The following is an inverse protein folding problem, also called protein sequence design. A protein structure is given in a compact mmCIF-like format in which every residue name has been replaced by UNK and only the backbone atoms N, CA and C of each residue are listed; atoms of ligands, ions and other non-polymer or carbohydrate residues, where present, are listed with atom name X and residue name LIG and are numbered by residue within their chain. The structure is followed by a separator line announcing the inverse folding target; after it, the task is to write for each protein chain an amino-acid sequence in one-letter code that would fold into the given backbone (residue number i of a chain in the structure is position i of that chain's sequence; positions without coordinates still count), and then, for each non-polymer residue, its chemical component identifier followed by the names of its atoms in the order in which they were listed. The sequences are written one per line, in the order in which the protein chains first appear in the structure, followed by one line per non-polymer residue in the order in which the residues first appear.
data_IF_562908636166
#
_entry.id   IF_562908636166
#
_cell.length_a   1.000
_cell.length_b   1.000
_cell.length_c   1.000
_cell.angle_alpha   90.00
_cell.angle_beta   90.00
_cell.angle_gamma   90.00
#
_symmetry.space_group_name_H-M   'P 1'
#
loop_
_entity.id
_entity.type
_entity.pdbx_description
1 polymer ?
#
# COMPACT_ATOMS: atom_id res chain seq x y z
N UNK A 1 -12.02 -80.65 -30.19
CA UNK A 1 -12.19 -78.91 -30.05
C UNK A 1 -11.53 -78.30 -28.77
N UNK A 2 -11.09 -77.49 -29.05
CA UNK A 2 -9.23 -76.63 -28.32
C UNK A 2 -10.41 -75.41 -27.92
N UNK A 3 -10.76 -75.36 -27.01
CA UNK A 3 -11.37 -74.03 -26.34
C UNK A 3 -10.24 -73.55 -25.73
N UNK A 4 -10.03 -72.37 -26.06
CA UNK A 4 -8.84 -71.18 -25.69
C UNK A 4 -9.73 -70.51 -24.62
N UNK A 5 -9.07 -70.48 -23.27
CA UNK A 5 -9.68 -69.61 -22.31
C UNK A 5 -8.65 -68.38 -22.24
N UNK A 6 -9.28 -67.36 -22.38
CA UNK A 6 -8.72 -65.87 -22.33
C UNK A 6 -7.95 -65.67 -21.13
N UNK A 7 -7.13 -64.59 -21.01
CA UNK A 7 -6.51 -64.04 -19.86
C UNK A 7 -7.02 -62.84 -19.63
N UNK A 8 -7.79 -62.69 -18.81
CA UNK A 8 -8.49 -61.65 -18.46
C UNK A 8 -7.01 -60.43 -18.01
N UNK A 9 -6.67 -59.38 -18.53
CA UNK A 9 -5.52 -58.72 -18.15
C UNK A 9 -6.24 -57.83 -17.52
N UNK A 10 -6.37 -57.54 -15.66
CA UNK A 10 -6.85 -56.69 -15.15
C UNK A 10 -6.16 -55.10 -15.41
N UNK A 11 -6.19 -54.14 -16.00
CA UNK A 11 -6.10 -52.99 -16.16
C UNK A 11 -6.17 -52.34 -14.13
N UNK A 12 -4.98 -51.99 -13.72
CA UNK A 12 -5.24 -50.98 -12.74
C UNK A 12 -5.46 -50.05 -12.64
N UNK A 13 -6.71 -49.11 -12.93
CA UNK A 13 -6.44 -47.65 -12.96
C UNK A 13 -6.15 -46.97 -11.80
N UNK A 14 -5.11 -46.87 -12.15
CA UNK A 14 -4.40 -45.49 -11.43
C UNK A 14 -4.95 -44.56 -10.89
N UNK A 15 -5.98 -44.16 -10.17
CA UNK A 15 -6.77 -42.97 -10.22
C UNK A 15 -6.03 -42.17 -9.47
N UNK A 16 -5.41 -41.17 -10.45
CA UNK A 16 -4.67 -40.07 -9.82
C UNK A 16 -5.91 -39.06 -9.56
N UNK A 17 -5.95 -38.79 -7.84
CA UNK A 17 -6.50 -37.88 -7.35
C UNK A 17 -5.84 -36.26 -7.65
N UNK A 18 -5.81 -35.78 -8.95
CA UNK A 18 -6.31 -34.55 -8.87
C UNK A 18 -6.27 -33.84 -7.65
N UNK A 19 -5.02 -33.07 -7.03
CA UNK A 19 -5.87 -32.03 -6.07
C UNK A 19 -5.72 -30.93 -7.15
N UNK A 20 -7.03 -30.63 -7.79
CA UNK A 20 -7.08 -29.17 -8.07
C UNK A 20 -6.80 -28.39 -6.60
N UNK A 21 -5.81 -28.00 -6.91
CA UNK A 21 -5.29 -26.72 -6.51
C UNK A 21 -6.31 -25.66 -6.61
N UNK A 22 -7.24 -25.53 -6.15
CA UNK A 22 -8.10 -24.10 -6.16
C UNK A 22 -7.08 -22.63 -6.09
N UNK A 23 -7.25 -22.32 -6.88
CA UNK A 23 -6.53 -21.22 -7.03
C UNK A 23 -7.04 -20.17 -6.04
N UNK A 24 -5.81 -19.69 -4.47
CA UNK A 24 -5.85 -18.82 -3.82
C UNK A 24 -6.52 -17.42 -4.17
N UNK A 25 -7.76 -17.26 -4.47
CA UNK A 25 -7.91 -16.19 -4.67
C UNK A 25 -7.96 -15.19 -3.96
N UNK A 26 -7.26 -14.29 -3.88
CA UNK A 26 -7.72 -12.98 -3.46
C UNK A 26 -8.17 -12.57 -4.62
N UNK A 27 -9.29 -11.71 -3.76
CA UNK A 27 -10.71 -11.21 -4.93
C UNK A 27 -9.65 -10.26 -5.76
N UNK A 28 -9.85 -10.20 -7.29
CA UNK A 28 -9.17 -9.18 -8.06
C UNK A 28 -10.51 -7.90 -7.35
N UNK A 29 -11.75 -8.07 -7.57
CA UNK A 29 -12.61 -6.68 -6.60
C UNK A 29 -12.87 -7.27 -5.75
N UNK A 30 -13.62 -6.50 -5.28
CA UNK A 30 -14.03 -5.86 -3.54
C UNK A 30 -15.04 -6.76 -3.78
N UNK A 31 -15.90 -6.79 -4.59
CA UNK A 31 -17.76 -7.71 -4.40
C UNK A 31 -17.46 -9.00 -4.63
N UNK A 32 -16.21 -9.28 -5.14
CA UNK A 32 -16.10 -11.20 -5.32
C UNK A 32 -16.06 -11.54 -4.05
N UNK A 33 -15.70 -11.52 -2.89
CA UNK A 33 -15.88 -11.74 -1.58
C UNK A 33 -15.35 -10.95 -0.28
N UNK A 34 -14.24 -9.75 -0.90
CA UNK A 34 -13.79 -9.01 0.21
C UNK A 34 -15.35 -8.21 1.12
N UNK A 35 -16.40 -7.82 0.55
CA UNK A 35 -17.66 -7.57 1.73
C UNK A 35 -18.06 -8.01 2.33
N UNK A 36 -17.62 -9.42 2.49
CA UNK A 36 -18.45 -11.01 3.05
C UNK A 36 -17.25 -10.55 4.62
N UNK A 37 -16.72 -10.13 4.93
CA UNK A 37 -15.89 -9.94 6.20
C UNK A 37 -15.88 -8.24 6.05
N UNK A 38 -15.61 -7.17 5.09
CA UNK A 38 -15.67 -6.00 5.29
C UNK A 38 -16.90 -5.32 5.21
N UNK A 39 -17.93 -6.08 4.67
CA UNK A 39 -19.40 -5.09 4.40
C UNK A 39 -19.29 -4.22 3.06
N UNK A 40 -20.91 -4.36 2.61
CA UNK A 40 -21.01 -4.25 1.30
C UNK A 40 -19.84 -2.35 1.51
N UNK A 41 -19.45 -2.23 -0.37
CA UNK A 41 -18.85 -1.28 -0.27
C UNK A 41 -19.40 0.21 -0.40
N UNK A 42 -20.74 0.38 -0.73
CA UNK A 42 -21.87 1.41 -0.41
C UNK A 42 -22.54 1.55 0.85
N UNK A 43 -21.99 0.33 1.57
CA UNK A 43 -22.75 -0.22 2.72
C UNK A 43 -22.19 0.34 4.17
N UNK A 44 -23.25 0.49 5.58
CA UNK A 44 -23.03 1.27 6.31
C UNK A 44 -22.36 0.79 7.10
N UNK A 45 -21.71 -0.40 7.39
CA UNK A 45 -20.50 -1.01 8.40
C UNK A 45 -19.96 -2.43 8.14
N UNK A 46 -19.13 -2.94 8.21
CA UNK A 46 -18.32 -4.21 8.20
C UNK A 46 -19.09 -4.86 9.09
N UNK A 47 -19.48 -6.49 8.72
CA UNK A 47 -19.66 -7.44 9.68
C UNK A 47 -18.75 -7.52 10.91
N UNK A 48 -17.73 -7.02 10.81
CA UNK A 48 -16.97 -6.89 12.05
C UNK A 48 -16.95 -5.52 13.14
N UNK A 49 -18.17 -5.14 12.89
CA UNK A 49 -18.65 -3.78 13.46
C UNK A 49 -17.84 -2.76 13.66
N UNK A 50 -16.92 -2.44 12.52
CA UNK A 50 -15.96 -1.31 11.96
C UNK A 50 -17.62 -0.22 11.18
N UNK A 51 -17.40 0.82 12.22
CA UNK A 51 -18.39 1.82 11.74
C UNK A 51 -17.17 2.84 10.80
N UNK A 52 -17.66 2.43 9.59
CA UNK A 52 -16.92 3.39 8.24
C UNK A 52 -17.17 4.80 8.47
N UNK A 53 -16.85 5.88 8.32
CA UNK A 53 -17.30 7.23 8.69
C UNK A 53 -18.13 7.70 7.66
N UNK A 54 -19.56 8.34 8.05
CA UNK A 54 -20.23 8.48 6.96
C UNK A 54 -21.17 7.24 6.68
N UNK A 55 -21.03 5.88 6.80
CA UNK A 55 -21.96 4.79 6.59
C UNK A 55 -21.77 4.47 4.68
N UNK A 56 -20.54 4.98 4.56
CA UNK A 56 -20.63 4.29 3.64
C UNK A 56 -18.64 4.46 2.98
N UNK A 57 -18.37 3.44 2.33
CA UNK A 57 -16.60 3.60 1.88
C UNK A 57 -16.59 3.94 1.11
N UNK A 58 -17.08 3.64 -0.20
CA UNK A 58 -17.53 4.48 -1.51
C UNK A 58 -17.34 6.17 -1.25
N UNK A 59 -18.24 6.80 -0.18
CA UNK A 59 -18.32 7.83 0.28
C UNK A 59 -17.26 8.44 0.78
N UNK A 60 -16.32 7.80 1.48
CA UNK A 60 -15.22 7.94 2.62
C UNK A 60 -13.91 8.17 1.38
N UNK A 61 -13.70 7.46 0.45
CA UNK A 61 -13.09 7.45 -0.61
C UNK A 61 -13.06 8.74 -1.75
N UNK A 62 -14.41 8.98 -2.07
CA UNK A 62 -14.46 10.75 -2.77
C UNK A 62 -14.63 11.46 -2.20
N UNK A 63 -14.62 11.43 -0.75
CA UNK A 63 -14.83 12.89 -0.13
C UNK A 63 -13.32 13.14 0.74
N UNK A 64 -12.59 12.29 1.53
CA UNK A 64 -11.49 12.38 2.63
C UNK A 64 -10.05 12.32 1.59
N UNK A 65 -10.13 11.62 0.46
CA UNK A 65 -9.23 11.14 -0.01
C UNK A 65 -8.98 11.85 -1.19
N UNK A 66 -10.03 12.88 -1.86
CA UNK A 66 -10.27 13.30 -2.71
C UNK A 66 -10.52 12.88 -4.64
N UNK A 67 -10.31 11.37 -4.32
CA UNK A 67 -10.69 10.65 -5.00
C UNK A 67 -12.04 10.74 -5.88
N UNK A 68 -12.62 11.99 -5.76
CA UNK A 68 -14.07 12.31 -6.05
C UNK A 68 -14.15 12.54 -7.50
N UNK A 69 -13.15 12.68 -8.38
CA UNK A 69 -13.10 12.81 -9.88
C UNK A 69 -11.90 11.81 -10.59
N UNK A 70 -11.63 11.51 -9.80
CA UNK A 70 -10.36 10.39 -10.51
C UNK A 70 -10.69 8.91 -9.84
N UNK A 71 -12.24 8.45 -10.36
CA UNK A 71 -12.73 6.90 -10.20
C UNK A 71 -11.76 6.33 -10.95
N UNK A 72 -11.05 6.16 -11.98
CA UNK A 72 -10.41 5.62 -12.61
C UNK A 72 -9.31 5.16 -11.52
N UNK A 73 -8.60 5.70 -10.40
CA UNK A 73 -7.61 5.54 -9.49
C UNK A 73 -8.45 3.83 -8.94
N UNK A 74 -9.56 3.12 -8.92
CA UNK A 74 -9.94 2.35 -8.42
C UNK A 74 -10.94 1.28 -9.49
N UNK A 75 -11.13 2.01 -10.91
CA UNK A 75 -12.16 1.85 -11.85
C UNK A 75 -11.34 1.53 -12.81
N UNK A 76 -11.74 0.58 -13.83
CA UNK A 76 -11.39 0.59 -15.30
C UNK A 76 -12.73 0.94 -16.52
N UNK A 77 -12.54 1.24 -17.71
CA UNK A 77 -13.21 1.47 -18.34
C UNK A 77 -14.49 0.30 -18.56
N UNK A 78 -15.62 1.12 -18.16
CA UNK A 78 -16.87 -0.14 -18.01
C UNK A 78 -17.47 -0.55 -17.46
N UNK A 79 -16.57 -0.11 -16.06
CA UNK A 79 -16.76 -0.30 -14.23
C UNK A 79 -16.40 0.58 -13.32
N UNK A 80 -18.21 1.08 -12.94
CA UNK A 80 -18.30 2.23 -12.16
C UNK A 80 -18.69 1.70 -10.63
N UNK A 81 -18.87 0.55 -10.62
CA UNK A 81 -19.41 -0.26 -8.85
C UNK A 81 -18.95 -1.51 -8.42
N UNK A 82 -17.44 -1.53 -8.71
CA UNK A 82 -16.70 -2.19 -8.47
C UNK A 82 -15.26 -2.39 -8.31
N UNK A 83 -14.51 -2.13 -7.06
CA UNK A 83 -13.14 -1.16 -6.87
C UNK A 83 -12.10 -2.36 -7.29
N UNK A 84 -11.00 -2.56 -8.10
CA UNK A 84 -10.54 -3.58 -8.25
C UNK A 84 -9.21 -3.30 -7.03
N UNK A 85 -9.06 -4.55 -6.76
CA UNK A 85 -7.48 -4.62 -5.80
C UNK A 85 -6.44 -4.13 -6.26
N UNK A 86 -5.61 -4.96 -7.56
CA UNK A 86 -4.67 -4.95 -8.08
C UNK A 86 -4.21 -4.57 -9.12
N UNK A 87 -5.55 -3.76 -9.84
CA UNK A 87 -5.14 -2.85 -11.30
C UNK A 87 -6.61 -1.57 -11.47
N UNK A 88 -6.35 -0.75 -12.13
CA UNK A 88 -7.06 0.17 -12.54
C UNK A 88 -6.56 0.73 -13.79
N UNK A 89 -7.57 1.94 -14.00
CA UNK A 89 -7.27 2.89 -15.73
C UNK A 89 -5.90 3.73 -14.86
N UNK A 90 -6.25 4.35 -13.72
CA UNK A 90 -5.42 5.58 -13.03
C UNK A 90 -5.81 6.66 -13.78
N UNK A 91 -4.66 8.03 -13.83
CA UNK A 91 -5.09 8.89 -14.48
C UNK A 91 -3.46 9.48 -15.16
N UNK A 92 -3.56 10.58 -15.72
CA UNK A 92 -2.72 11.37 -16.26
C UNK A 92 -1.08 11.19 -15.93
N UNK A 93 -1.61 11.11 -14.03
CA UNK A 93 -0.33 11.66 -13.12
C UNK A 93 -0.11 10.50 -12.19
N UNK A 94 -1.26 9.83 -11.94
CA UNK A 94 -1.18 8.65 -10.63
C UNK A 94 -1.56 7.44 -11.45
N UNK A 95 -0.65 6.35 -11.30
CA UNK A 95 -0.95 5.48 -11.90
C UNK A 95 -2.23 4.33 -11.57
N UNK A 96 -2.61 3.32 -12.65
CA UNK A 96 -3.86 2.89 -12.22
C UNK A 96 -3.30 1.33 -11.37
N UNK A 97 -3.72 1.37 -10.07
CA UNK A 97 -3.40 0.32 -9.16
C UNK A 97 -4.02 -0.37 -8.10
N UNK A 98 -5.59 0.58 -8.33
CA UNK A 98 -6.89 0.15 -7.30
C UNK A 98 -5.97 0.27 -5.94
N UNK A 99 -6.90 -0.88 -5.27
CA UNK A 99 -6.53 -0.80 -3.88
C UNK A 99 -5.07 -1.06 -2.98
N UNK A 100 -4.44 -1.34 -4.00
CA UNK A 100 -2.99 -1.71 -3.48
C UNK A 100 -2.01 -0.07 -4.00
N UNK A 101 -2.88 0.89 -4.81
CA UNK A 101 -2.33 1.91 -4.51
C UNK A 101 -2.27 2.90 -3.39
N UNK A 102 -2.44 2.50 -2.54
CA UNK A 102 -2.01 2.99 -0.85
C UNK A 102 -2.25 1.49 -0.22
N UNK A 103 -2.48 0.32 -0.29
CA UNK A 103 -2.38 -0.44 0.30
C UNK A 103 -0.81 -1.73 0.35
N UNK A 104 -0.71 -1.52 -1.17
CA UNK A 104 0.78 -1.83 -1.99
C UNK A 104 2.05 -0.90 -1.99
N UNK A 105 3.32 -1.69 -1.98
CA UNK A 105 4.43 -1.22 -2.07
C UNK A 105 5.15 -1.37 -3.26
N UNK A 106 6.00 -0.84 -4.14
CA UNK A 106 6.69 -1.44 -4.89
C UNK A 106 7.71 -2.50 -4.48
N UNK A 107 8.15 -3.67 -4.41
CA UNK A 107 9.30 -3.96 -4.23
C UNK A 107 10.43 -3.89 -5.93
N UNK A 108 9.89 -3.76 -6.76
CA UNK A 108 10.91 -3.37 -8.29
C UNK A 108 10.95 -5.22 -8.47
N UNK A 109 10.78 -5.06 -9.55
CA UNK A 109 10.91 -6.48 -10.85
C UNK A 109 10.07 -6.79 -11.03
N UNK A 110 9.47 -8.55 -10.61
CA UNK A 110 8.39 -8.53 -10.97
C UNK A 110 7.73 -8.78 -10.07
N UNK A 111 7.72 -8.16 -8.44
CA UNK A 111 6.60 -8.05 -7.95
C UNK A 111 6.45 -6.83 -8.21
N UNK A 112 6.12 -5.56 -8.53
CA UNK A 112 6.65 -4.46 -8.83
C UNK A 112 5.33 -4.10 -7.24
N UNK A 113 4.41 -2.77 -7.62
CA UNK A 113 3.63 -3.01 -6.68
C UNK A 113 2.44 -4.01 -6.02
N UNK A 114 2.92 -4.62 -4.86
CA UNK A 114 2.05 -5.17 -4.07
C UNK A 114 1.58 -5.18 -2.67
N UNK A 115 0.21 -5.95 -2.39
CA UNK A 115 -0.22 -5.71 -1.34
C UNK A 115 0.43 -7.12 -0.58
N UNK A 116 2.11 -6.97 -0.60
CA UNK A 116 2.43 -7.44 1.08
C UNK A 116 1.95 -7.42 2.36
N UNK A 117 2.37 -6.20 2.63
CA UNK A 117 1.67 -6.05 3.94
C UNK A 117 0.20 -5.68 4.17
N UNK A 118 -0.85 -5.83 3.15
CA UNK A 118 -2.28 -6.05 3.08
C UNK A 118 -2.28 -7.98 3.62
N UNK A 119 -1.82 -8.60 2.87
CA UNK A 119 -1.82 -9.89 3.15
C UNK A 119 -0.79 -10.47 4.62
N UNK A 120 -0.13 -9.87 5.32
CA UNK A 120 0.52 -9.51 6.44
C UNK A 120 -0.50 -8.77 7.09
N UNK A 121 -1.12 -8.34 7.36
CA UNK A 121 -2.31 -8.02 8.04
C UNK A 121 -3.47 -8.38 8.15
N UNK A 122 -3.72 -9.38 7.24
CA UNK A 122 -4.88 -10.21 7.02
C UNK A 122 -4.00 -11.31 7.27
N UNK A 123 -2.71 -11.79 7.36
CA UNK A 123 -2.29 -13.24 8.53
C UNK A 123 -2.62 -12.71 9.65
N UNK A 124 -2.44 -11.66 10.54
CA UNK A 124 -2.26 -11.18 11.77
C UNK A 124 -3.42 -11.17 12.10
N UNK A 125 -4.75 -11.53 11.00
CA UNK A 125 -6.16 -11.13 11.76
C UNK A 125 -6.38 -12.63 11.51
N UNK A 126 -6.08 -13.20 11.42
CA UNK A 126 -5.92 -14.72 11.59
C UNK A 126 -6.54 -15.48 10.01
N UNK A 127 -6.48 -14.29 8.62
CA UNK A 127 -6.39 -15.20 7.55
C UNK A 127 -5.41 -15.60 6.70
N UNK A 128 -5.12 -16.39 7.16
CA UNK A 128 -4.05 -17.44 6.36
C UNK A 128 -4.14 -18.08 4.88
N UNK A 129 -5.07 -18.04 4.46
CA UNK A 129 -5.52 -18.53 2.80
C UNK A 129 -4.06 -18.28 1.84
N UNK A 130 -4.17 -17.27 2.25
CA UNK A 130 -3.16 -16.60 1.48
C UNK A 130 -1.89 -17.28 1.04
N UNK A 131 -1.23 -17.21 2.01
CA UNK A 131 0.33 -18.23 2.97
C UNK A 131 0.13 -19.61 1.96
N UNK A 132 -0.59 -20.11 1.18
CA UNK A 132 -0.76 -20.99 0.52
C UNK A 132 0.22 -21.07 -1.01
N UNK A 133 -0.50 -19.83 -1.53
CA UNK A 133 0.02 -19.13 -2.51
C UNK A 133 1.66 -18.13 -1.91
N UNK A 134 1.17 -17.10 -1.24
CA UNK A 134 2.10 -16.46 -0.89
C UNK A 134 3.04 -16.83 0.31
N UNK A 135 3.40 -18.15 0.34
CA UNK A 135 4.44 -18.50 1.64
C UNK A 135 5.74 -18.07 1.46
N UNK A 136 6.38 -17.45 0.19
CA UNK A 136 7.73 -16.92 0.39
C UNK A 136 7.54 -15.23 -0.36
N UNK A 137 6.25 -14.46 0.12
CA UNK A 137 6.65 -13.21 0.28
C UNK A 137 7.48 -12.70 0.75
N UNK A 138 8.47 -11.22 0.60
CA UNK A 138 9.48 -10.57 1.30
C UNK A 138 8.65 -10.09 2.60
N UNK A 139 9.43 -9.42 3.23
CA UNK A 139 9.43 -8.94 4.32
C UNK A 139 8.07 -7.58 3.77
N UNK A 140 7.24 -7.30 4.44
CA UNK A 140 6.37 -5.78 4.03
C UNK A 140 7.70 -4.92 4.19
N UNK A 141 7.51 -3.69 3.18
CA UNK A 141 8.39 -2.72 3.28
C UNK A 141 7.73 -1.81 4.77
N UNK A 142 8.46 -1.46 5.53
CA UNK A 142 8.69 -0.42 6.34
C UNK A 142 7.67 0.89 5.89
N UNK A 143 6.92 1.33 7.00
CA UNK A 143 5.65 2.28 6.82
C UNK A 143 5.80 3.67 6.37
N UNK A 144 7.39 4.01 6.73
CA UNK A 144 7.96 5.22 6.12
C UNK A 144 8.12 5.02 4.51
N UNK A 145 8.27 4.31 3.97
CA UNK A 145 8.35 3.86 2.31
C UNK A 145 6.57 4.33 1.90
N UNK A 146 6.67 5.10 1.10
CA UNK A 146 5.42 5.59 0.98
C UNK A 146 4.43 4.47 -0.26
N UNK A 147 3.10 4.01 -0.09
CA UNK A 147 2.47 4.08 -1.11
C UNK A 147 2.70 3.97 -2.42
N UNK A 148 1.83 4.09 -3.83
CA UNK A 148 2.22 5.03 -4.91
C UNK A 148 1.15 6.11 -5.45
N UNK A 149 -0.12 5.86 -4.30
CA UNK A 149 -1.31 7.05 -4.03
C UNK A 149 -0.95 8.24 -3.10
N UNK A 150 0.02 7.57 -1.97
CA UNK A 150 0.57 8.82 -1.17
C UNK A 150 1.23 10.21 -1.83
N UNK A 151 0.72 11.20 -1.66
CA UNK A 151 1.51 12.32 -2.47
C UNK A 151 1.24 12.49 -3.70
N UNK A 152 0.39 11.85 -4.51
CA UNK A 152 -0.02 11.90 -5.47
C UNK A 152 -1.16 13.46 -5.89
N UNK A 153 -0.93 14.21 -6.84
CA UNK A 153 -1.87 15.36 -7.24
C UNK A 153 -3.44 14.79 -6.83
N UNK A 154 -3.90 13.22 -7.28
CA UNK A 154 -5.01 12.70 -7.04
C UNK A 154 -5.72 12.45 -6.11
N UNK A 155 -4.77 12.07 -4.80
CA UNK A 155 -5.52 12.23 -3.46
C UNK A 155 -4.60 12.93 -2.38
N UNK A 156 -5.19 13.43 -1.28
CA UNK A 156 -4.95 13.83 -0.20
C UNK A 156 -4.18 13.18 0.92
N UNK A 157 -3.82 11.81 1.02
CA UNK A 157 -3.32 10.79 1.48
C UNK A 157 -1.62 10.94 1.71
N UNK A 158 -0.91 11.59 2.16
CA UNK A 158 0.52 11.95 2.60
C UNK A 158 1.26 11.43 3.58
N UNK A 159 1.12 11.15 4.65
CA UNK A 159 2.12 10.70 5.43
C UNK A 159 0.98 9.66 6.59
N UNK A 160 1.87 8.62 6.15
CA UNK A 160 1.22 6.90 7.30
C UNK A 160 1.24 7.15 8.75
N UNK A 161 2.90 7.70 8.97
CA UNK A 161 3.51 8.71 9.71
C UNK A 161 3.15 9.36 10.75
N UNK A 162 1.92 10.18 10.30
CA UNK A 162 1.79 11.62 10.92
C UNK A 162 1.12 11.18 12.47
N UNK A 163 0.93 12.51 13.14
CA UNK A 163 0.84 12.42 14.74
C UNK A 163 -0.44 13.04 14.38
N UNK A 164 -1.82 12.35 14.97
CA UNK A 164 -3.09 12.45 15.19
C UNK A 164 -3.07 13.74 16.42
N UNK A 165 -4.03 14.75 16.37
CA UNK A 165 -4.48 15.20 15.69
C UNK A 165 -4.66 16.21 14.90
N UNK A 166 -3.24 16.93 14.69
CA UNK A 166 -2.89 17.80 13.78
C UNK A 166 -2.74 17.66 12.87
N UNK A 167 -2.70 16.93 12.10
CA UNK A 167 -2.84 16.44 10.48
C UNK A 167 -3.68 15.21 10.44
N UNK A 168 -4.64 15.78 9.94
CA UNK A 168 -5.55 14.32 8.96
C UNK A 168 -5.13 13.49 8.05
N UNK A 169 -5.24 12.42 7.80
CA UNK A 169 -4.95 11.18 7.22
C UNK A 169 -5.43 11.50 5.66
N UNK A 170 -6.20 12.00 6.12
CA UNK A 170 -7.29 12.36 4.59
C UNK A 170 -8.23 11.02 3.86
N UNK A 171 -7.72 10.11 4.23
CA UNK A 171 -8.10 8.71 4.13
C UNK A 171 -9.43 8.16 5.00
N UNK A 172 -9.98 8.81 5.84
CA UNK A 172 -11.49 8.66 6.40
C UNK A 172 -11.81 9.62 7.60
N UNK A 173 -13.17 9.80 7.42
CA UNK A 173 -13.75 11.05 8.48
C UNK A 173 -13.78 10.40 10.17
N UNK A 174 -12.90 11.69 10.58
CA UNK A 174 -12.92 11.91 12.13
C UNK A 174 -11.77 10.57 12.84
N UNK A 175 -11.39 9.53 12.12
CA UNK A 175 -9.96 8.81 12.65
C UNK A 175 -8.80 9.56 11.59
N UNK A 176 -7.95 9.79 13.11
CA UNK A 176 -6.77 10.92 12.43
C UNK A 176 -6.00 9.81 12.32
N UNK A 177 -5.86 8.44 12.48
CA UNK A 177 -4.93 7.33 12.89
C UNK A 177 -4.08 6.79 11.01
N UNK A 178 -2.70 6.47 11.13
CA UNK A 178 -1.87 5.53 10.15
C UNK A 178 -3.12 4.53 9.37
N UNK A 179 -2.80 4.76 7.91
CA UNK A 179 -2.67 3.54 7.17
C UNK A 179 -1.72 2.28 7.98
N UNK A 180 -1.90 1.45 8.30
CA UNK A 180 -1.05 0.10 9.03
C UNK A 180 -1.33 -1.02 7.54
N UNK A 181 -0.10 -0.13 6.64
CA UNK A 181 0.22 -0.67 5.08
C UNK A 181 1.04 -1.78 5.28
N UNK A 182 2.43 -1.70 6.31
CA UNK A 182 3.40 -2.96 6.09
C UNK A 182 2.38 -4.62 7.03
N UNK A 183 1.19 -3.33 7.56
CA UNK A 183 0.37 -4.96 8.69
C UNK A 183 0.62 -5.59 9.16
N UNK A 184 1.91 -4.86 10.15
CA UNK A 184 2.30 -5.37 11.83
C UNK A 184 1.54 -4.71 13.00
N UNK A 185 0.25 -3.89 12.66
CA UNK A 185 -0.25 -3.77 13.40
C UNK A 185 -0.64 -2.37 14.14
N UNK A 186 1.07 -2.13 14.28
CA UNK A 186 1.22 -0.69 14.45
C UNK A 186 0.42 0.57 14.02
N UNK A 187 1.05 1.71 14.12
CA UNK A 187 0.92 2.99 13.53
C UNK A 187 1.02 4.19 14.51
N UNK A 188 0.91 5.62 13.50
CA UNK A 188 1.55 7.11 13.89
C UNK A 188 2.74 6.82 14.25
N UNK A 189 3.00 7.35 15.45
CA UNK A 189 4.12 7.68 16.04
C UNK A 189 4.21 6.75 17.00
N UNK A 190 3.30 5.36 17.03
CA UNK A 190 3.66 4.30 18.08
C UNK A 190 4.26 2.97 17.22
N UNK A 191 4.75 3.90 15.80
CA UNK A 191 5.30 2.41 15.29
C UNK A 191 6.39 2.65 15.09
N UNK A 192 7.61 1.74 15.12
CA UNK A 192 8.87 1.87 14.94
C UNK A 192 9.28 2.13 13.52
N UNK A 193 8.75 1.64 12.80
CA UNK A 193 9.42 2.05 11.34
C UNK A 193 8.58 4.00 10.78
N UNK A 194 7.74 4.57 11.73
CA UNK A 194 7.52 5.82 11.86
C UNK A 194 8.75 6.44 12.34
N UNK A 195 9.29 5.69 13.41
CA UNK A 195 10.94 6.26 13.96
C UNK A 195 12.13 5.70 13.25
N UNK A 196 11.93 4.79 12.35
CA UNK A 196 12.94 4.53 11.93
C UNK A 196 13.44 5.29 10.39
N UNK A 197 14.05 6.23 10.99
CA UNK A 197 15.47 7.56 10.57
C UNK A 197 15.13 7.34 8.76
N UNK A 198 13.69 8.15 8.81
CA UNK A 198 14.22 8.99 7.66
C UNK A 198 15.82 9.57 7.95
N UNK A 199 16.28 9.55 6.54
CA UNK A 199 17.47 9.77 6.53
C UNK A 199 17.34 11.42 6.63
N UNK A 200 18.16 11.95 7.74
CA UNK A 200 17.78 13.74 7.63
C UNK A 200 18.14 14.39 6.13
N UNK A 201 18.70 13.66 5.24
CA UNK A 201 18.67 14.31 4.09
C UNK A 201 17.63 13.60 3.26
N UNK A 202 16.39 13.18 3.26
CA UNK A 202 15.00 12.68 2.90
C UNK A 202 14.43 13.54 3.17
N UNK A 203 14.20 14.74 2.49
CA UNK A 203 13.61 16.35 2.52
C UNK A 203 12.34 16.42 2.25
N UNK A 204 11.76 15.29 1.01
CA UNK A 204 10.92 14.85 0.41
C UNK A 204 9.77 14.07 1.34
N UNK A 205 10.39 13.41 2.02
CA UNK A 205 9.82 12.04 2.51
C UNK A 205 9.79 10.65 1.65
N UNK A 206 9.91 10.60 0.91
CA UNK A 206 9.63 9.80 -0.06
C UNK A 206 10.01 8.48 0.03
N UNK A 207 10.72 8.27 1.28
CA UNK A 207 11.80 7.20 1.53
C UNK A 207 13.06 6.96 1.01
N UNK A 208 13.52 7.75 0.15
CA UNK A 208 14.66 7.82 -0.15
C UNK A 208 15.69 8.86 -0.52
N UNK A 209 17.55 8.99 -0.33
CA UNK A 209 17.96 10.22 -0.42
C UNK A 209 17.96 10.47 -2.27
N UNK A 210 17.48 10.84 -3.15
CA UNK A 210 17.41 11.75 -4.23
C UNK A 210 17.81 12.63 -4.63
N UNK A 211 17.23 13.00 -6.19
CA UNK A 211 17.48 13.94 -6.87
C UNK A 211 16.27 15.00 -6.22
N UNK A 212 15.34 14.68 -6.12
CA UNK A 212 14.27 15.48 -5.03
C UNK A 212 15.11 16.24 -3.87
N UNK A 213 15.74 15.56 -2.84
CA UNK A 213 16.20 16.18 -1.82
C UNK A 213 17.02 16.89 -2.40
N UNK A 214 18.04 16.90 -3.01
CA UNK A 214 18.74 17.44 -3.80
C UNK A 214 18.60 18.57 -4.29
N UNK A 215 17.41 18.64 -5.21
CA UNK A 215 16.51 19.53 -5.52
C UNK A 215 16.24 20.64 -4.41
N UNK A 216 15.59 20.17 -3.31
CA UNK A 216 15.03 20.39 -2.37
C UNK A 216 16.46 21.29 -1.41
N UNK A 217 17.52 21.18 -1.25
CA UNK A 217 18.25 21.60 -0.44
C UNK A 217 19.11 22.98 -1.76
N UNK A 218 19.51 22.72 -2.44
CA UNK A 218 19.48 23.65 -4.04
C UNK A 218 18.47 24.76 -4.02
N UNK A 219 17.11 24.78 -3.83
CA UNK A 219 15.89 25.69 -3.92
C UNK A 219 16.34 26.43 -2.90
N UNK A 220 16.66 25.85 -1.35
CA UNK A 220 16.53 26.74 -0.13
C UNK A 220 17.90 27.39 -0.02
N UNK A 221 18.69 27.44 -0.64
CA UNK A 221 20.45 27.63 -0.43
C UNK A 221 20.21 28.94 0.45
N UNK A 222 21.13 29.04 1.37
CA UNK A 222 21.73 30.63 1.66
C UNK A 222 20.84 30.63 3.23
N UNK A 223 20.90 31.79 4.18
CA UNK A 223 20.62 31.83 5.62
C UNK A 223 18.96 31.41 5.55
N UNK A 224 18.96 30.33 7.04
CA UNK A 224 17.93 30.29 7.08
C UNK A 224 16.98 31.20 7.98
N UNK A 225 15.40 31.06 7.31
CA UNK A 225 14.70 32.28 8.11
C UNK A 225 15.00 31.72 10.05
N UNK A 226 14.77 32.71 11.08
CA UNK A 226 15.12 32.67 11.91
C UNK A 226 13.74 32.56 12.45
N UNK A 227 12.48 32.12 12.15
CA UNK A 227 11.44 31.82 12.52
C UNK A 227 10.55 30.97 12.03
N UNK A 228 11.20 30.36 10.69
CA UNK A 228 10.66 29.07 10.38
C UNK A 228 11.26 27.54 10.07
N UNK A 229 10.82 26.88 10.28
CA UNK A 229 11.80 25.37 10.09
C UNK A 229 12.63 25.64 8.64
N UNK A 230 13.49 25.32 8.69
CA UNK A 230 14.30 24.95 7.37
C UNK A 230 15.10 23.94 6.99
N UNK A 231 13.77 22.92 6.90
CA UNK A 231 14.58 21.24 6.62
C UNK A 231 15.78 20.98 5.79
N UNK A 232 16.56 21.84 4.34
CA UNK A 232 17.28 22.14 3.78
C UNK A 232 18.75 21.94 4.87
N UNK A 233 18.77 22.47 6.19
CA UNK A 233 19.55 22.78 7.05
C UNK A 233 20.22 21.63 7.71
N UNK A 234 20.33 20.52 7.60
CA UNK A 234 20.30 19.55 8.15
C UNK A 234 21.91 19.21 9.32
N UNK A 235 22.70 19.97 8.68
CA UNK A 235 23.61 20.01 10.36
C UNK A 235 23.29 21.04 10.93
N UNK A 236 22.55 22.07 11.00
CA UNK A 236 21.81 22.93 12.27
C UNK A 236 22.96 24.26 12.04
N UNK A 237 23.78 24.23 11.52
CA UNK A 237 24.55 25.84 10.79
C UNK A 237 23.38 26.94 10.72
N UNK A 238 22.60 26.72 10.61
CA UNK A 238 21.70 27.89 10.43
C UNK A 238 21.38 28.90 9.07
N UNK A 239 22.44 28.09 8.51
CA UNK A 239 22.21 28.20 6.36
C UNK A 239 22.43 26.95 6.22
N UNK A 240 21.85 26.87 4.71
CA UNK A 240 21.73 25.42 3.56
C UNK A 240 23.28 25.98 2.58
N UNK A 241 24.31 25.03 2.86
CA UNK A 241 25.41 25.47 2.30
C UNK A 241 25.56 24.53 1.64
N UNK A 242 27.16 24.12 1.33
CA UNK A 242 27.56 22.91 0.82
C UNK A 242 27.76 22.10 1.36
N UNK A 243 27.99 21.92 3.07
CA UNK A 243 28.11 21.07 4.08
C UNK A 243 26.08 20.38 4.44
N UNK A 244 25.27 21.06 3.87
CA UNK A 244 24.14 19.90 3.68
C UNK A 244 23.76 19.43 2.45
N UNK A 245 24.41 19.67 1.45
CA UNK A 245 24.30 19.40 0.00
C UNK A 245 25.27 17.79 -0.24
N UNK A 246 26.40 17.89 0.61
CA UNK A 246 27.26 17.00 0.55
C UNK A 246 26.58 15.91 2.03
N UNK A 247 25.67 16.19 2.58
CA UNK A 247 24.98 15.09 3.75
C UNK A 247 23.98 14.44 2.78
N UNK A 248 23.33 15.52 1.85
CA UNK A 248 22.51 14.46 0.70
C UNK A 248 23.13 13.82 -0.45
N UNK A 249 24.41 13.76 -0.89
CA UNK A 249 25.02 13.22 -1.75
C UNK A 249 25.91 12.25 -0.94
N UNK A 250 25.73 12.09 0.36
CA UNK A 250 26.42 11.02 1.09
C UNK A 250 25.63 9.90 1.50
N UNK A 251 24.19 10.21 1.95
CA UNK A 251 23.09 9.53 2.29
C UNK A 251 22.56 9.28 0.79
N UNK A 252 22.79 9.13 -0.43
CA UNK A 252 21.97 8.77 -1.67
C UNK A 252 21.65 7.28 -1.46
N UNK A 253 20.66 7.25 -1.90
CA UNK A 253 19.85 5.76 -1.88
C UNK A 253 18.45 5.77 -0.92
N UNK A 254 18.21 4.77 -0.60
CA UNK A 254 17.03 4.46 0.07
C UNK A 254 17.50 4.37 1.60
N UNK A 255 16.63 5.22 2.59
CA UNK A 255 16.51 5.24 3.97
C UNK A 255 16.23 3.75 4.48
#
# INVERSE_FOLDING_TARGET
MRKRRARLGGALAVLTLGVATTGAFSYDRYNDGCQTCHGWFLGPASPAGTIFPNNDKHRMHRSESWMATDCNLCHAFGDDNDPFIGFSDGTDATPGLGCVGCHGRDYGGALGVSGVGLRARHAESGVTLCGTCHGGDPLPQPENILPPYYGSPDTLVGDPCNQGPGFGEHWSLGDPRGLDNDGDGLYDGDDPDCDAVSCVEDLDRDGSVGFTDLLFVLSNWGDCPPAEPCPADIDGSGDVAFTDLLAVLAAWGPC
#
